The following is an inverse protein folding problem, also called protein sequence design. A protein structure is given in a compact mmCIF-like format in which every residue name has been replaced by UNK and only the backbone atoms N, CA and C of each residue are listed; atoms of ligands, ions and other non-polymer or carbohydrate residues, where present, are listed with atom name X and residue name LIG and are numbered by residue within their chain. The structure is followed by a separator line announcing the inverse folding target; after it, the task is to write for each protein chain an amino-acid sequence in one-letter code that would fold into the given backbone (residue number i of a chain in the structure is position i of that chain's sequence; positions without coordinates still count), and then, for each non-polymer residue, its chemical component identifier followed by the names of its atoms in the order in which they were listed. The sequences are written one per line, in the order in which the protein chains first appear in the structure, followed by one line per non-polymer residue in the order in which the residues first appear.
data_IF_280552401885
#
_entry.id   IF_280552401885
#
_cell.length_a   1.000
_cell.length_b   1.000
_cell.length_c   1.000
_cell.angle_alpha   90.00
_cell.angle_beta   90.00
_cell.angle_gamma   90.00
#
_symmetry.space_group_name_H-M   'P 1'
#
loop_
_entity.id
_entity.type
_entity.pdbx_description
1 polymer ?
#
# COMPACT_ATOMS: atom_id res chain seq x y z
N UNK A 1 12.90 -12.43 10.07
CA UNK A 1 12.35 -12.12 8.28
C UNK A 1 13.64 -11.67 7.86
N UNK A 2 14.52 -12.64 6.71
CA UNK A 2 15.66 -12.10 5.84
C UNK A 2 15.02 -11.70 4.84
N UNK A 3 15.94 -10.37 4.10
CA UNK A 3 15.45 -9.90 3.07
C UNK A 3 15.05 -10.89 1.81
N UNK A 4 15.16 -11.99 1.77
CA UNK A 4 14.96 -12.95 0.25
C UNK A 4 13.23 -13.18 0.99
N UNK A 5 13.14 -13.76 2.62
CA UNK A 5 11.47 -13.57 2.44
C UNK A 5 10.36 -12.33 2.89
N UNK A 6 11.21 -11.13 2.87
CA UNK A 6 10.35 -10.10 3.19
C UNK A 6 10.08 -9.51 1.25
N UNK A 7 10.89 -10.13 0.29
CA UNK A 7 10.92 -10.00 -0.95
C UNK A 7 9.77 -10.83 -1.67
N UNK A 8 10.03 -12.22 -1.12
CA UNK A 8 8.51 -12.56 -1.60
C UNK A 8 7.39 -12.15 -1.29
N UNK A 9 7.07 -11.79 0.07
CA UNK A 9 5.71 -11.22 0.59
C UNK A 9 5.93 -9.81 -0.50
N UNK A 10 6.53 -9.14 -0.77
CA UNK A 10 6.19 -7.95 -1.23
C UNK A 10 5.99 -8.02 -2.53
N UNK A 11 6.86 -8.90 -3.54
CA UNK A 11 6.13 -9.58 -4.66
C UNK A 11 4.56 -10.30 -4.57
N UNK A 12 4.10 -11.06 -3.77
CA UNK A 12 2.88 -11.31 -3.45
C UNK A 12 2.00 -10.66 -3.59
N UNK A 13 2.26 -9.39 -2.90
CA UNK A 13 1.61 -8.39 -2.77
C UNK A 13 1.59 -7.74 -3.66
N UNK A 14 2.40 -6.92 -4.46
CA UNK A 14 2.61 -6.38 -5.81
C UNK A 14 1.98 -7.28 -6.74
N UNK A 15 1.56 -8.39 -6.89
CA UNK A 15 0.76 -9.15 -7.75
C UNK A 15 -0.45 -8.85 -7.44
N UNK A 16 -1.00 -9.04 -6.24
CA UNK A 16 -2.28 -8.66 -5.61
C UNK A 16 -2.87 -7.10 -6.02
N UNK A 17 -1.72 -5.93 -6.35
CA UNK A 17 -2.01 -4.74 -6.74
C UNK A 17 -1.84 -4.65 -8.15
N UNK A 18 -1.48 -5.92 -8.98
CA UNK A 18 -1.63 -5.68 -10.54
C UNK A 18 -2.76 -6.45 -10.73
N UNK A 19 -3.69 -7.28 -10.24
CA UNK A 19 -4.91 -8.12 -10.32
C UNK A 19 -5.84 -6.97 -10.23
N UNK A 20 -5.55 -5.88 -9.97
CA UNK A 20 -6.89 -4.71 -9.91
C UNK A 20 -7.87 -4.49 -8.83
N UNK A 21 -8.92 -3.80 -9.34
CA UNK A 21 -10.14 -3.91 -8.48
C UNK A 21 -11.26 -4.03 -8.83
N UNK A 22 -11.47 -4.75 -9.98
CA UNK A 22 -12.52 -5.70 -11.00
C UNK A 22 -13.21 -3.99 -11.15
N UNK A 23 -12.89 -3.02 -11.48
CA UNK A 23 -13.24 -1.55 -11.71
C UNK A 23 -13.81 -0.80 -10.88
N UNK A 24 -13.81 -1.23 -9.46
CA UNK A 24 -13.29 -0.49 -8.16
C UNK A 24 -12.67 0.57 -7.71
N UNK A 25 -12.72 0.52 -6.64
CA UNK A 25 -11.20 1.06 -5.79
C UNK A 25 -10.99 0.57 -4.72
N UNK A 26 -11.54 -0.46 -4.05
CA UNK A 26 -11.17 -0.69 -2.44
C UNK A 26 -10.94 -2.20 -2.40
N UNK A 27 -10.28 -2.58 -2.33
CA UNK A 27 -9.49 -3.86 -2.35
C UNK A 27 -10.14 -5.18 -1.35
N UNK A 28 -10.15 -6.26 -1.14
CA UNK A 28 -10.79 -7.31 0.01
C UNK A 28 -9.41 -7.73 0.51
N UNK A 29 -9.42 -7.48 1.77
CA UNK A 29 -8.95 -7.95 2.98
C UNK A 29 -8.49 -9.31 2.54
N UNK A 30 -8.85 -10.15 2.01
CA UNK A 30 -9.01 -11.65 2.18
C UNK A 30 -8.08 -12.02 0.77
N UNK A 31 -7.92 -11.24 0.04
CA UNK A 31 -6.79 -11.09 -1.37
C UNK A 31 -5.48 -10.84 -0.66
N UNK A 32 -5.38 -10.17 0.77
CA UNK A 32 -3.82 -10.02 1.13
C UNK A 32 -3.09 -11.47 0.79
N UNK A 33 -1.93 -11.30 0.62
CA UNK A 33 -1.09 -12.94 1.03
C UNK A 33 -0.89 -13.17 2.37
N UNK A 34 -0.74 -12.05 3.24
CA UNK A 34 -0.62 -12.05 4.54
C UNK A 34 -1.41 -10.86 5.55
N UNK A 35 -1.40 -10.80 6.76
CA UNK A 35 -1.51 -9.18 7.60
C UNK A 35 -1.32 -8.22 6.98
N UNK A 36 -1.69 -6.96 6.87
CA UNK A 36 -1.31 -5.59 6.41
C UNK A 36 0.29 -5.29 7.67
N UNK A 37 0.30 -5.96 8.86
CA UNK A 37 1.54 -5.49 9.80
C UNK A 37 2.76 -6.83 9.24
N UNK A 38 2.47 -7.63 8.72
CA UNK A 38 3.41 -8.36 8.00
C UNK A 38 3.88 -8.09 6.94
N UNK A 39 3.03 -7.63 6.17
CA UNK A 39 3.74 -7.03 4.71
C UNK A 39 4.26 -5.40 5.32
N UNK A 40 3.92 -4.63 5.88
CA UNK A 40 4.85 -3.66 6.52
C UNK A 40 5.95 -3.35 7.15
N UNK A 41 6.31 -5.09 8.08
CA UNK A 41 7.85 -5.51 8.57
C UNK A 41 8.44 -6.07 7.09
N UNK A 42 8.04 -6.76 6.32
CA UNK A 42 8.39 -7.27 4.85
C UNK A 42 8.92 -5.65 4.12
N UNK A 43 8.83 -4.76 4.09
CA UNK A 43 8.94 -3.61 3.43
C UNK A 43 9.89 -3.18 4.17
N UNK A 44 9.88 -2.94 5.53
CA UNK A 44 10.93 -2.47 6.91
C UNK A 44 12.61 -3.11 6.18
N UNK A 45 12.43 -4.19 6.56
CA UNK A 45 13.34 -5.49 6.38
C UNK A 45 13.84 -5.28 5.24
N UNK A 46 13.33 -4.94 4.11
CA UNK A 46 13.80 -5.02 2.80
C UNK A 46 14.54 -4.01 2.12
N UNK A 47 13.87 -3.11 2.39
CA UNK A 47 14.26 -1.06 2.31
C UNK A 47 15.61 -1.14 2.94
N UNK A 48 15.84 -1.51 4.05
CA UNK A 48 16.77 -1.38 5.04
C UNK A 48 18.10 -2.43 4.52
N UNK A 49 18.01 -3.14 4.01
CA UNK A 49 18.67 -4.37 2.90
C UNK A 49 19.08 -3.43 2.04
N UNK A 50 18.20 -2.50 0.76
CA UNK A 50 18.55 -2.23 -0.09
C UNK A 50 19.12 -0.80 0.09
N UNK A 51 19.08 -0.18 1.15
CA UNK A 51 19.79 1.22 1.54
C UNK A 51 21.16 0.46 2.02
N UNK A 52 21.41 -0.48 2.80
CA UNK A 52 22.90 -0.91 2.84
C UNK A 52 23.53 -1.42 1.83
N UNK A 53 22.91 -1.36 0.26
CA UNK A 53 23.87 -1.60 -0.71
C UNK A 53 23.46 -0.54 -1.61
N UNK A 54 23.66 0.93 -1.03
CA UNK A 54 23.73 2.23 -1.86
C UNK A 54 22.86 2.99 -2.37
N UNK A 55 22.90 3.43 -3.59
CA UNK A 55 22.37 4.11 -4.24
C UNK A 55 21.92 3.70 -5.63
N UNK A 56 22.58 2.66 -5.84
CA UNK A 56 22.03 1.70 -7.42
C UNK A 56 20.86 1.18 -7.38
N UNK A 57 19.56 1.14 -6.02
CA UNK A 57 18.44 0.93 -6.07
C UNK A 57 18.06 2.00 -5.78
N UNK A 58 17.67 3.20 -5.86
CA UNK A 58 17.03 4.03 -5.67
C UNK A 58 15.63 4.49 -6.70
N UNK A 59 15.51 3.56 -7.76
CA UNK A 59 14.62 3.53 -8.66
C UNK A 59 13.95 2.80 -7.60
N UNK A 60 14.22 1.68 -7.53
CA UNK A 60 13.47 0.49 -6.49
C UNK A 60 12.97 0.60 -5.98
N UNK A 61 13.76 0.94 -4.24
CA UNK A 61 13.27 1.91 -3.76
C UNK A 61 12.18 3.07 -3.41
N UNK A 62 12.13 3.84 -4.45
CA UNK A 62 11.17 4.72 -5.00
C UNK A 62 9.59 3.99 -5.08
N UNK A 63 10.00 3.01 -6.01
CA UNK A 63 9.04 2.09 -6.80
C UNK A 63 8.32 1.48 -5.14
N UNK A 64 9.01 0.57 -4.46
CA UNK A 64 8.54 -0.02 -3.14
C UNK A 64 7.89 1.12 -2.47
N UNK A 65 8.10 2.38 -2.12
CA UNK A 65 7.52 3.48 -1.17
C UNK A 65 5.95 3.50 -2.16
N UNK A 66 6.45 3.47 -3.24
CA UNK A 66 4.67 4.23 -3.90
C UNK A 66 4.01 2.50 -3.78
N UNK A 67 4.01 0.93 -3.51
CA UNK A 67 3.37 0.32 -3.43
C UNK A 67 2.94 0.04 -2.23
N UNK A 68 3.81 0.25 -1.56
CA UNK A 68 3.48 0.72 0.33
C UNK A 68 2.01 1.30 0.85
N UNK A 69 2.65 2.41 0.31
CA UNK A 69 1.27 3.62 0.12
C UNK A 69 0.10 3.21 -0.28
N UNK A 70 0.04 1.81 -1.38
CA UNK A 70 -1.43 1.31 -1.32
C UNK A 70 -1.97 0.67 0.04
N UNK A 71 -1.17 0.32 0.79
CA UNK A 71 -1.82 -0.97 2.05
C UNK A 71 -3.40 -0.14 2.29
N UNK A 72 -3.77 1.11 2.54
CA UNK A 72 -4.76 1.01 2.99
C UNK A 72 -6.05 0.62 2.25
N UNK A 73 -5.94 0.54 0.77
CA UNK A 73 -7.33 0.49 -0.15
C UNK A 73 -7.84 -1.15 0.53
N UNK A 74 -6.68 -1.64 1.37
CA UNK A 74 -7.56 -3.29 1.47
C UNK A 74 -8.24 -2.57 2.51
N UNK A 75 -9.40 -2.78 2.72
CA UNK A 75 -10.54 -3.04 3.60
C UNK A 75 -11.08 -4.49 4.01
N UNK A 76 -12.02 -4.45 4.91
CA UNK A 76 -12.97 -5.41 5.31
C UNK A 76 -14.00 -5.80 3.57
N UNK A 77 -14.09 -7.10 3.65
CA UNK A 77 -14.51 -7.68 2.34
C UNK A 77 -15.86 -7.01 1.89
N UNK A 78 -16.63 -7.49 3.00
CA UNK A 78 -17.76 -6.58 2.73
C UNK A 78 -17.92 -4.93 3.17
N UNK A 79 -16.72 -4.46 3.62
CA UNK A 79 -16.40 -3.02 3.43
C UNK A 79 -16.24 -2.84 1.35
N UNK A 80 -15.21 -3.30 1.37
CA UNK A 80 -15.14 -3.55 -0.14
C UNK A 80 -16.02 -3.45 -1.08
N UNK A 81 -16.94 -4.48 -1.07
CA UNK A 81 -18.38 -4.69 -1.88
C UNK A 81 -19.07 -3.30 -1.74
N UNK A 82 -19.59 -3.08 -0.51
CA UNK A 82 -19.78 -2.09 -0.31
C UNK A 82 -19.54 -0.47 -0.78
N UNK A 83 -18.30 -0.53 -0.45
CA UNK A 83 -17.53 1.14 -1.44
C UNK A 83 -17.52 0.83 -3.19
N UNK A 84 -17.13 -0.37 -3.50
CA UNK A 84 -16.93 -0.76 -4.98
C UNK A 84 -18.14 -0.49 -5.26
N UNK A 85 -19.70 -0.95 -4.98
CA UNK A 85 -20.68 -0.99 -5.58
C UNK A 85 -20.98 0.48 -5.79
N UNK A 86 -20.87 1.34 -4.24
CA UNK A 86 -21.78 2.78 -4.21
C UNK A 86 -20.15 3.64 -5.01
N UNK A 87 -19.11 3.06 -5.67
CA UNK A 87 -18.17 3.90 -6.34
C UNK A 87 -18.74 3.56 -8.15
N UNK A 88 -19.39 2.39 -8.74
CA UNK A 88 -19.96 2.26 -9.84
C UNK A 88 -20.93 2.99 -10.19
N UNK A 89 -22.00 2.70 -8.72
CA UNK A 89 -23.06 3.65 -9.29
C UNK A 89 -23.09 5.33 -9.53
N UNK A 90 -22.01 6.02 -8.80
CA UNK A 90 -21.07 7.10 -8.53
C UNK A 90 -20.81 7.02 -10.07
N UNK A 91 -19.82 6.38 -10.45
CA UNK A 91 -19.36 6.53 -12.02
C UNK A 91 -20.87 6.46 -13.06
N UNK A 92 -21.38 5.92 -12.55
CA UNK A 92 -22.53 5.41 -13.96
C UNK A 92 -23.89 6.84 -13.52
N UNK A 93 -23.55 7.53 -13.02
CA UNK A 93 -24.17 8.44 -12.71
C UNK A 93 -25.88 8.55 -11.87
N UNK A 94 -25.88 7.08 -10.92
CA UNK A 94 -27.27 6.73 -10.68
C UNK A 94 -27.16 7.34 -9.08
N UNK A 95 -28.27 8.02 -8.42
CA UNK A 95 -28.97 8.33 -7.21
C UNK A 95 -28.25 7.19 -6.08
N UNK A 96 -27.79 7.91 -5.40
CA UNK A 96 -26.88 7.22 -4.03
C UNK A 96 -27.08 8.55 -2.39
N UNK A 97 -27.49 7.32 -1.86
CA UNK A 97 -27.49 8.16 -0.44
C UNK A 97 -26.78 8.79 0.56
N UNK A 98 -26.89 9.76 0.76
CA UNK A 98 -25.90 10.87 1.02
C UNK A 98 -24.61 9.70 2.08
N UNK A 99 -25.40 9.17 3.07
CA UNK A 99 -24.30 8.95 3.75
C UNK A 99 -23.25 7.47 3.22
N UNK A 100 -23.27 7.18 2.16
CA UNK A 100 -22.96 5.82 1.40
C UNK A 100 -21.97 6.80 0.84
N UNK A 101 -22.23 7.81 0.01
CA UNK A 101 -21.34 8.81 -0.68
C UNK A 101 -19.87 9.58 0.33
N UNK A 102 -20.85 9.89 1.45
CA UNK A 102 -19.82 10.47 2.70
C UNK A 102 -18.56 9.15 3.35
N UNK A 103 -19.17 7.88 2.69
CA UNK A 103 -18.34 6.95 3.68
C UNK A 103 -17.33 6.55 2.65
N UNK A 104 -17.90 6.78 1.13
CA UNK A 104 -16.54 6.49 -0.15
C UNK A 104 -15.67 7.78 -0.12
N UNK A 105 -16.07 8.86 0.07
CA UNK A 105 -15.50 10.43 0.08
C UNK A 105 -14.11 9.86 1.16
N UNK A 106 -14.57 9.51 2.20
CA UNK A 106 -13.31 9.05 3.61
C UNK A 106 -12.96 7.93 3.69
N UNK A 107 -13.25 7.41 2.52
CA UNK A 107 -12.66 6.05 2.62
C UNK A 107 -11.45 6.90 1.46
N UNK A 108 -12.20 7.44 0.32
CA UNK A 108 -10.63 8.23 -0.52
C UNK A 108 -9.69 8.52 -0.31
N UNK A 109 -10.01 9.65 1.00
CA UNK A 109 -8.86 10.29 1.73
C UNK A 109 -8.05 9.77 2.69
N UNK A 110 -8.61 8.50 3.00
CA UNK A 110 -7.62 7.37 3.94
C UNK A 110 -6.79 6.47 2.67
N UNK A 111 -6.92 5.82 1.96
CA UNK A 111 -6.68 4.97 1.16
C UNK A 111 -5.62 5.31 -0.23
N UNK A 112 -5.80 6.84 -0.30
CA UNK A 112 -4.60 7.76 -0.98
C UNK A 112 -4.18 8.91 0.19
N UNK A 113 -4.25 8.73 1.39
CA UNK A 113 -3.65 9.98 2.16
C UNK A 113 -1.77 9.73 2.08
N UNK A 114 -1.54 11.02 2.07
CA UNK A 114 -0.48 11.46 1.50
C UNK A 114 0.51 10.52 2.61
N UNK A 115 0.09 11.03 3.50
CA UNK A 115 0.82 11.00 5.14
C UNK A 115 1.41 9.41 5.05
N UNK A 116 1.06 8.26 3.95
CA UNK A 116 1.77 7.27 4.39
C UNK A 116 2.78 6.96 2.96
N UNK A 117 3.22 7.59 2.13
CA UNK A 117 4.43 8.11 1.95
C UNK A 117 5.24 8.92 2.38
N UNK A 118 5.03 9.88 3.03
CA UNK A 118 5.61 10.06 4.42
C UNK A 118 6.35 9.81 5.51
N UNK A 119 5.43 8.70 5.37
CA UNK A 119 5.71 7.75 6.51
C UNK A 119 6.91 6.88 5.98
N UNK A 120 7.03 6.26 5.06
CA UNK A 120 7.69 5.40 4.23
C UNK A 120 8.96 5.93 3.73
N UNK A 121 8.89 7.47 3.23
CA UNK A 121 9.82 8.47 3.21
C UNK A 121 10.67 8.38 3.99
N UNK A 122 10.00 8.54 5.37
CA UNK A 122 11.07 9.17 6.39
C UNK A 122 11.97 7.96 7.20
N UNK A 123 11.33 6.73 7.01
CA UNK A 123 11.71 5.80 7.35
C UNK A 123 12.97 5.08 5.71
N UNK A 124 13.15 5.49 4.91
CA UNK A 124 14.38 5.22 4.01
C UNK A 124 15.09 5.73 4.03
N UNK A 125 14.75 7.22 4.80
CA UNK A 125 16.08 8.70 4.81
C UNK A 125 17.02 7.94 6.17
N UNK A 126 16.32 7.82 7.35
CA UNK A 126 16.61 6.83 8.18
C UNK A 126 17.88 6.05 8.18
N UNK A 127 17.36 5.36 6.96
CA UNK A 127 18.09 4.12 6.99
C UNK A 127 19.48 4.69 6.28
N UNK A 128 19.24 5.19 5.25
CA UNK A 128 20.46 5.91 4.54
C UNK A 128 21.50 7.05 5.48
N UNK A 129 20.33 7.73 6.67
CA UNK A 129 21.72 8.57 7.58
C UNK A 129 22.45 7.59 9.17
N UNK A 130 21.95 6.08 8.78
CA UNK A 130 22.19 4.99 9.71
C UNK A 130 23.62 4.39 9.29
N UNK A 131 23.30 4.34 7.52
CA UNK A 131 24.59 3.74 6.95
C UNK A 131 25.81 4.60 6.90
N UNK A 132 25.53 6.26 6.46
CA UNK A 132 26.42 7.04 6.53
C UNK A 132 27.32 7.40 7.70
N UNK A 133 26.95 7.02 8.40
CA UNK A 133 27.65 7.24 9.65
C UNK A 133 28.56 6.35 10.35
N UNK A 134 28.43 5.06 9.54
CA UNK A 134 29.58 3.75 9.62
C UNK A 134 30.90 3.75 9.00
N UNK A 135 31.30 4.95 8.16
CA UNK A 135 32.24 5.03 7.67
C UNK A 135 33.39 5.77 7.71
#
# INVERSE_FOLDING_TARGET
MTPQEAEKIIQAYSTVLGNGTEGGIARRHSTLPCSKSRIRFAYYVYLTHLTEQGDRYEELIHKLMITYAALPQFVTDKEAEELNSVYARKRDKGDIEEDASRKLDAFQSKAFDPAQMTEIDAFVQECYFSNGRQN
#
